data_IF_299602467976
#
_entry.id   IF_299602467976
#
_cell.length_a   1.000
_cell.length_b   1.000
_cell.length_c   1.000
_cell.angle_alpha   90.00
_cell.angle_beta   90.00
_cell.angle_gamma   90.00
#
_symmetry.space_group_name_H-M   'P 1'
#
loop_
_entity.id
_entity.type
_entity.pdbx_description
1 polymer ?
#
# COMPACT_ATOMS: atom_id res chain seq x y z
N UNK A 1 -10.12 -22.28 4.69
CA UNK A 1 -10.38 -21.81 6.37
C UNK A 1 -9.24 -21.33 6.56
N UNK A 2 -9.69 -19.85 7.10
CA UNK A 2 -8.64 -19.37 7.73
C UNK A 2 -8.99 -19.27 8.66
N UNK A 3 -7.94 -19.55 10.36
CA UNK A 3 -6.75 -20.04 11.35
C UNK A 3 -7.35 -18.96 12.28
N UNK A 4 -7.11 -18.60 13.31
CA UNK A 4 -6.91 -17.50 14.20
C UNK A 4 -5.19 -17.05 13.66
N UNK A 5 -4.41 -17.93 13.34
CA UNK A 5 -2.97 -17.77 13.11
C UNK A 5 -3.08 -17.51 11.72
N UNK A 6 -3.46 -17.80 11.06
CA UNK A 6 -3.67 -16.56 9.77
C UNK A 6 -4.01 -15.26 9.40
N UNK A 7 -5.15 -15.24 10.23
CA UNK A 7 -5.68 -13.72 10.39
C UNK A 7 -4.63 -12.87 10.73
N UNK A 8 -3.70 -13.44 11.96
CA UNK A 8 -2.40 -12.46 12.32
C UNK A 8 -1.62 -12.50 11.37
N UNK A 9 -1.52 -13.05 10.66
CA UNK A 9 -0.65 -12.96 9.06
C UNK A 9 -1.06 -11.95 8.36
N UNK A 10 -2.21 -11.97 7.87
CA UNK A 10 -3.23 -11.39 6.96
C UNK A 10 -2.88 -10.06 7.55
N UNK A 11 -3.01 -9.72 9.39
CA UNK A 11 -3.38 -8.20 9.79
C UNK A 11 -1.69 -7.90 9.53
N UNK A 12 -0.91 -8.82 9.93
CA UNK A 12 0.71 -8.08 9.89
C UNK A 12 0.99 -7.60 8.53
N UNK A 13 0.39 -8.24 7.06
CA UNK A 13 0.31 -8.39 5.64
C UNK A 13 -0.16 -6.97 5.28
N UNK A 14 -1.38 -6.83 6.11
CA UNK A 14 -2.47 -5.42 5.02
C UNK A 14 -2.23 -4.26 5.81
N UNK A 15 -2.32 -4.66 7.22
CA UNK A 15 -2.66 -3.32 8.29
C UNK A 15 -1.96 -2.39 7.59
N UNK A 16 -0.52 -2.40 7.73
CA UNK A 16 -0.21 -0.65 7.25
C UNK A 16 -0.52 0.13 5.86
N UNK A 17 -0.61 -0.90 4.52
CA UNK A 17 -1.21 -0.65 3.35
C UNK A 17 -2.52 -0.45 3.44
N UNK A 18 -3.36 -0.40 4.44
CA UNK A 18 -4.99 -0.50 4.47
C UNK A 18 -4.74 0.83 4.94
N UNK A 19 -3.71 1.27 5.89
CA UNK A 19 -4.25 2.17 6.87
C UNK A 19 -3.48 3.86 5.70
N UNK A 20 -2.38 3.50 5.58
CA UNK A 20 -1.93 4.25 3.97
C UNK A 20 -3.18 4.33 2.96
N UNK A 21 -3.48 3.35 2.66
CA UNK A 21 -4.90 3.49 1.62
C UNK A 21 -5.86 4.58 1.84
N UNK A 22 -6.25 4.38 3.36
CA UNK A 22 -7.30 4.90 4.45
C UNK A 22 -7.04 6.48 4.19
N UNK A 23 -5.91 6.77 4.06
CA UNK A 23 -4.86 8.41 4.55
C UNK A 23 -5.03 8.93 3.34
N UNK A 24 -5.46 8.61 1.90
CA UNK A 24 -5.63 9.07 0.66
C UNK A 24 -7.08 9.43 0.58
N UNK A 25 -8.42 9.30 1.69
CA UNK A 25 -9.21 9.97 1.74
C UNK A 25 -9.54 10.87 2.77
N UNK A 26 -8.77 10.14 3.82
CA UNK A 26 -8.92 10.76 5.52
C UNK A 26 -7.44 11.41 5.83
N UNK A 27 -7.39 12.88 5.99
CA UNK A 27 -6.14 13.48 6.71
C UNK A 27 -5.71 12.45 8.06
N UNK A 28 -6.63 12.46 8.71
CA UNK A 28 -6.45 12.23 10.08
C UNK A 28 -5.69 10.53 10.06
N UNK A 29 -4.57 10.26 10.45
CA UNK A 29 -4.20 8.80 10.49
C UNK A 29 -4.72 8.06 11.53
N UNK A 30 -4.63 8.56 12.81
CA UNK A 30 -5.38 7.85 14.38
C UNK A 30 -6.96 7.03 14.03
N UNK A 31 -7.63 8.07 13.04
CA UNK A 31 -8.98 7.52 12.51
C UNK A 31 -9.00 6.19 11.21
N UNK A 32 -7.77 6.45 10.68
CA UNK A 32 -7.34 5.30 9.68
C UNK A 32 -7.21 3.91 10.49
N UNK A 33 -6.37 4.58 11.49
CA UNK A 33 -5.42 3.35 12.18
C UNK A 33 -6.84 2.47 12.84
N UNK A 34 -8.18 3.38 13.26
CA UNK A 34 -9.27 2.68 13.79
C UNK A 34 -10.23 1.95 13.27
N UNK A 35 -10.28 2.54 11.67
CA UNK A 35 -11.05 2.16 10.92
C UNK A 35 -10.82 0.75 10.16
N UNK A 36 -9.69 0.84 10.34
CA UNK A 36 -8.64 -0.78 9.87
C UNK A 36 -8.71 -1.72 10.76
N UNK A 37 -8.06 -1.19 11.76
CA UNK A 37 -8.60 -2.09 13.08
C UNK A 37 -10.38 -2.67 13.51
N UNK A 38 -11.36 -1.76 13.32
CA UNK A 38 -12.39 -2.34 13.05
C UNK A 38 -12.77 -3.19 12.02
N UNK A 39 -12.18 -3.38 10.70
CA UNK A 39 -12.35 -4.08 9.76
C UNK A 39 -11.87 -5.81 10.26
N UNK A 40 -10.79 -5.48 10.83
CA UNK A 40 -9.88 -6.54 11.27
C UNK A 40 -10.89 -7.18 11.86
N UNK A 41 -11.35 -6.65 13.38
CA UNK A 41 -12.09 -6.98 14.43
C UNK A 41 -13.60 -7.89 13.61
N UNK A 42 -14.25 -6.59 12.59
CA UNK A 42 -15.49 -7.15 12.33
C UNK A 42 -15.04 -9.21 11.20
N UNK A 43 -13.82 -8.34 10.83
CA UNK A 43 -13.46 -10.16 9.75
C UNK A 43 -13.12 -11.12 10.79
N UNK A 44 -12.48 -11.03 12.31
CA UNK A 44 -12.42 -11.87 13.28
C UNK A 44 -14.34 -12.01 14.04
N UNK A 45 -15.07 -11.28 14.17
CA UNK A 45 -16.12 -11.59 14.65
C UNK A 45 -17.51 -11.88 14.04
N UNK A 46 -17.38 -12.07 12.63
CA UNK A 46 -17.92 -12.49 11.62
C UNK A 46 -17.23 -13.66 11.09
N UNK A 47 -16.53 -14.38 11.50
CA UNK A 47 -15.65 -15.51 10.86
C UNK A 47 -16.14 -15.62 9.60
N UNK A 48 -15.99 -14.51 8.81
CA UNK A 48 -15.66 -14.42 7.29
C UNK A 48 -14.51 -14.97 6.81
N UNK A 49 -14.74 -15.86 5.88
CA UNK A 49 -14.68 -16.74 4.82
C UNK A 49 -14.42 -16.38 3.58
N UNK A 50 -13.15 -16.29 2.93
CA UNK A 50 -12.69 -16.19 1.35
C UNK A 50 -12.35 -17.18 0.52
N UNK A 51 -12.51 -17.94 -0.44
CA UNK A 51 -12.45 -18.85 -0.97
C UNK A 51 -10.73 -18.78 -1.43
N UNK A 52 -10.02 -17.64 -1.59
CA UNK A 52 -8.70 -17.07 -1.81
C UNK A 52 -7.88 -16.06 -1.55
N UNK A 53 -7.01 -15.68 -1.80
CA UNK A 53 -6.49 -14.58 -0.98
C UNK A 53 -6.36 -12.96 -2.18
N UNK A 54 -7.16 -13.39 -2.94
CA UNK A 54 -7.35 -12.01 -4.21
C UNK A 54 -8.98 -11.70 -3.39
N UNK A 55 -9.61 -12.83 -3.55
CA UNK A 55 -11.10 -11.88 -2.85
C UNK A 55 -11.02 -11.46 -1.32
N UNK A 56 -10.11 -12.31 -0.33
CA UNK A 56 -10.04 -11.25 0.75
C UNK A 56 -9.16 -10.04 0.77
N UNK A 57 -8.25 -9.91 -0.22
CA UNK A 57 -8.01 -8.57 -0.18
C UNK A 57 -9.02 -7.25 -1.16
N UNK A 58 -9.79 -7.66 -2.14
CA UNK A 58 -11.29 -7.14 -2.51
C UNK A 58 -11.86 -6.47 -1.53
N UNK A 59 -12.39 -7.56 -0.74
CA UNK A 59 -12.88 -7.41 0.52
C UNK A 59 -12.32 -6.33 1.34
N UNK A 60 -10.88 -6.40 1.96
CA UNK A 60 -10.27 -5.49 2.86
C UNK A 60 -10.32 -4.20 2.02
N UNK A 61 -9.73 -3.60 0.94
CA UNK A 61 -9.79 -2.61 0.27
C UNK A 61 -10.73 -2.26 -0.03
N UNK A 62 -12.10 -2.80 -0.47
CA UNK A 62 -13.59 -2.43 -0.27
C UNK A 62 -13.80 -1.90 0.70
N UNK A 63 -13.70 -2.49 1.76
CA UNK A 63 -14.86 -2.18 2.85
C UNK A 63 -13.59 -0.95 3.94
N UNK A 64 -12.34 -0.68 3.37
CA UNK A 64 -11.71 0.59 3.89
C UNK A 64 -12.09 1.54 3.59
N UNK A 65 -11.79 1.47 1.96
CA UNK A 65 -12.96 2.61 1.06
C UNK A 65 -14.32 2.69 1.57
N UNK A 66 -14.89 1.74 1.55
CA UNK A 66 -16.60 2.15 1.69
C UNK A 66 -16.35 2.68 3.08
N UNK A 67 -15.90 2.46 3.78
CA UNK A 67 -15.72 3.02 5.65
C UNK A 67 -15.21 4.44 5.67
N UNK A 68 -14.40 4.64 4.64
CA UNK A 68 -13.91 6.17 4.91
C UNK A 68 -14.80 7.10 3.97
N UNK A 69 -15.46 6.50 2.57
CA UNK A 69 -16.88 7.08 2.68
C UNK A 69 -17.92 7.80 2.97
N UNK A 70 -18.00 6.62 3.95
CA UNK A 70 -19.29 6.40 4.93
C UNK A 70 -19.39 7.69 5.86
N UNK A 71 -17.80 7.84 6.64
CA UNK A 71 -17.23 9.07 7.18
C UNK A 71 -17.25 10.12 6.74
N UNK A 72 -16.30 10.14 5.58
CA UNK A 72 -16.89 11.49 5.10
C UNK A 72 -17.86 12.12 4.11
N UNK A 73 -18.94 10.91 4.09
CA UNK A 73 -20.51 11.53 4.03
C UNK A 73 -21.23 11.92 5.26
N UNK A 74 -20.77 11.60 6.16
CA UNK A 74 -21.11 11.57 7.82
C UNK A 74 -20.70 13.10 8.03
N UNK A 75 -19.64 13.45 7.83
CA UNK A 75 -18.76 14.64 8.08
C UNK A 75 -19.72 16.03 7.12
N UNK A 76 -19.82 15.73 5.65
CA UNK A 76 -20.41 16.47 4.81
C UNK A 76 -21.57 16.69 5.03
N UNK A 77 -22.42 16.03 5.51
CA UNK A 77 -23.95 16.07 5.95
C UNK A 77 -23.80 16.80 7.03
N UNK A 78 -23.12 16.61 8.13
CA UNK A 78 -22.80 17.74 9.37
C UNK A 78 -21.85 18.96 8.99
N UNK A 79 -21.41 19.37 7.58
CA UNK A 79 -20.62 19.89 7.28
C UNK A 79 -21.32 21.30 6.60
N UNK A 80 -22.24 20.76 5.75
CA UNK A 80 -23.02 21.72 4.48
C UNK A 80 -24.09 20.97 3.76
N UNK A 81 -25.67 21.40 3.66
CA UNK A 81 -25.74 21.77 2.69
C UNK A 81 -25.32 22.73 1.84
N UNK A 82 -24.37 21.47 0.69
CA UNK A 82 -23.50 21.97 0.02
C UNK A 82 -23.24 20.55 -0.40
N UNK A 83 -23.88 20.13 -1.42
CA UNK A 83 -23.66 18.93 -2.14
C UNK A 83 -22.88 19.32 -3.14
N UNK A 84 -21.50 18.64 -3.44
CA UNK A 84 -21.36 17.73 -4.40
C UNK A 84 -19.64 16.90 -4.16
N UNK A 85 -19.79 15.94 -5.33
CA UNK A 85 -18.33 15.08 -5.35
C UNK A 85 -18.53 13.95 -3.86
N UNK A 86 -19.26 12.84 -3.94
CA UNK A 86 -19.36 11.61 -3.79
C UNK A 86 -19.13 10.99 -5.59
N UNK A 87 -18.16 10.47 -5.56
CA UNK A 87 -18.29 9.59 -6.76
C UNK A 87 -18.81 8.45 -6.51
N UNK A 88 -19.69 8.11 -7.65
CA UNK A 88 -20.39 6.72 -7.48
C UNK A 88 -19.59 5.47 -7.30
N UNK A 89 -19.49 4.80 -6.54
CA UNK A 89 -18.96 3.19 -6.74
C UNK A 89 -18.89 2.42 -8.12
N UNK A 90 -19.45 3.30 -8.98
CA UNK A 90 -19.99 2.14 -9.88
C UNK A 90 -18.87 1.42 -10.89
N UNK A 91 -17.13 1.81 -11.10
CA UNK A 91 -16.40 0.96 -11.84
C UNK A 91 -15.82 -0.14 -10.85
N UNK A 92 -16.22 -0.98 -11.38
CA UNK A 92 -15.72 -1.91 -10.16
C UNK A 92 -14.70 -2.73 -11.16
N UNK A 93 -14.16 -2.76 -11.99
CA UNK A 93 -12.65 -2.40 -13.13
C UNK A 93 -11.79 -1.69 -12.70
N UNK A 94 -12.23 -0.32 -12.36
CA UNK A 94 -10.99 0.50 -12.01
C UNK A 94 -11.11 0.27 -10.49
N UNK A 95 -11.86 -0.42 -9.36
CA UNK A 95 -11.68 -0.34 -8.19
C UNK A 95 -10.42 -1.92 -8.57
N UNK A 96 -10.54 -2.77 -9.08
CA UNK A 96 -10.06 -3.74 -8.93
C UNK A 96 -8.74 -4.01 -9.64
N UNK A 97 -8.47 -2.66 -10.36
CA UNK A 97 -7.00 -2.21 -11.05
C UNK A 97 -6.57 -1.44 -10.05
N UNK A 98 -7.08 -0.21 -8.87
CA UNK A 98 -6.17 0.05 -7.85
C UNK A 98 -5.74 -0.76 -6.89
N UNK A 99 -6.81 -2.00 -6.38
CA UNK A 99 -6.59 -3.53 -5.68
C UNK A 99 -5.42 -3.76 -6.17
N UNK A 100 -4.82 -4.01 -7.59
CA UNK A 100 -3.84 -4.37 -8.04
C UNK A 100 -2.88 -3.76 -8.09
N UNK A 101 -2.77 -2.24 -8.06
CA UNK A 101 -1.07 -1.42 -7.93
C UNK A 101 -1.06 -1.27 -6.48
N UNK A 102 -2.25 -1.68 -5.55
CA UNK A 102 -2.15 -1.67 -4.00
C UNK A 102 -0.97 -2.64 -3.72
N UNK A 103 -1.60 -3.76 -4.41
CA UNK A 103 -0.79 -5.11 -4.47
C UNK A 103 0.82 -4.97 -4.43
N UNK A 104 0.87 -4.22 -6.07
CA UNK A 104 1.65 -4.35 -6.25
C UNK A 104 3.13 -3.25 -5.82
N UNK A 105 2.61 -2.19 -5.11
CA UNK A 105 3.42 -1.28 -4.15
C UNK A 105 3.53 -1.73 -3.33
N UNK A 106 2.72 -2.61 -2.40
CA UNK A 106 2.72 -3.31 -1.27
C UNK A 106 4.30 -4.85 -1.62
N UNK A 107 4.35 -5.36 -2.11
CA UNK A 107 5.13 -6.11 -2.90
C UNK A 107 6.61 -5.07 -2.88
N UNK A 108 6.84 -4.39 -3.75
CA UNK A 108 7.86 -3.38 -4.10
C UNK A 108 8.45 -3.05 -2.48
N UNK A 109 7.76 -2.10 -1.45
CA UNK A 109 8.13 -1.93 -0.37
C UNK A 109 8.66 -3.58 0.69
N UNK A 110 7.83 -4.38 0.22
CA UNK A 110 8.57 -5.49 1.09
C UNK A 110 9.56 -5.98 0.81
N UNK A 111 10.15 -6.26 -0.83
CA UNK A 111 11.37 -6.58 -1.44
C UNK A 111 12.33 -5.32 -1.10
N UNK A 112 12.02 -4.28 -0.94
CA UNK A 112 12.96 -3.07 -0.66
C UNK A 112 13.31 -3.21 0.64
N UNK A 113 12.52 -3.64 1.73
CA UNK A 113 12.59 -3.87 3.23
C UNK A 113 13.18 -5.00 3.33
N UNK A 114 14.08 -5.74 2.13
CA UNK A 114 15.10 -6.87 2.06
C UNK A 114 16.24 -6.10 2.40
N UNK A 115 16.51 -5.40 1.57
CA UNK A 115 17.97 -4.74 0.93
C UNK A 115 18.94 -4.78 2.15
N UNK A 116 19.83 -4.80 2.19
CA UNK A 116 20.46 -4.28 3.23
C UNK A 116 21.49 -2.84 3.38
N UNK A 117 21.55 -2.29 4.75
CA UNK A 117 22.48 -1.30 4.33
C UNK A 117 21.99 0.39 3.80
N UNK A 118 23.20 0.39 2.91
CA UNK A 118 22.85 1.56 2.22
C UNK A 118 22.31 1.60 1.11
N UNK A 119 22.13 0.16 0.38
CA UNK A 119 21.04 -0.22 -0.21
C UNK A 119 19.91 0.13 -0.88
N UNK A 120 19.08 -0.04 0.62
CA UNK A 120 17.21 0.34 1.32
C UNK A 120 17.51 2.01 1.02
N UNK A 121 18.63 2.23 1.82
CA UNK A 121 18.05 3.76 2.41
C UNK A 121 18.30 4.45 0.82
N UNK A 122 19.23 4.11 -0.28
CA UNK A 122 19.22 4.61 -1.47
C UNK A 122 17.60 4.89 -2.05
N UNK A 123 17.30 3.35 -2.17
CA UNK A 123 16.37 3.14 -3.15
C UNK A 123 15.21 3.75 -2.27
N UNK A 124 14.95 3.61 -0.88
CA UNK A 124 13.73 4.23 -0.09
C UNK A 124 14.08 6.13 -0.45
N UNK A 125 14.88 6.33 -0.16
CA UNK A 125 14.91 7.95 -1.00
C UNK A 125 14.65 8.19 -2.56
N UNK A 126 15.06 7.17 -3.40
CA UNK A 126 14.63 7.67 -4.78
C UNK A 126 12.89 6.88 -4.77
N UNK A 127 12.56 6.57 -4.12
CA UNK A 127 11.09 6.33 -4.31
C UNK A 127 9.97 7.11 -3.23
N UNK A 128 10.76 8.21 -2.59
CA UNK A 128 10.44 9.52 -1.94
C UNK A 128 10.85 10.90 -3.09
N UNK A 129 11.04 10.34 -4.34
CA UNK A 129 11.26 11.26 -5.48
C UNK A 129 12.59 11.76 -5.32
N UNK A 130 13.65 11.60 -4.64
CA UNK A 130 14.98 12.36 -5.01
C UNK A 130 15.74 11.84 -6.36
N UNK A 131 16.33 13.01 -6.68
CA UNK A 131 17.10 12.38 -7.82
C UNK A 131 18.76 12.10 -7.47
N UNK A 132 19.71 11.48 -7.79
CA UNK A 132 20.40 10.85 -7.54
C UNK A 132 21.63 11.85 -6.77
N UNK A 133 21.84 13.09 -7.38
CA UNK A 133 22.66 14.25 -6.45
C UNK A 133 22.05 14.47 -5.22
N UNK A 134 20.97 14.62 -5.28
CA UNK A 134 20.11 15.32 -3.82
C UNK A 134 20.59 13.70 -2.80
N UNK A 135 20.43 12.58 -3.65
CA UNK A 135 20.59 11.60 -2.39
C UNK A 135 22.39 11.55 -1.94
N UNK A 136 23.02 12.05 -3.21
CA UNK A 136 24.32 12.35 -2.92
C UNK A 136 24.67 12.88 -2.04
N UNK A 137 23.98 13.92 -2.14
CA UNK A 137 24.41 15.44 -1.05
C UNK A 137 23.93 14.83 0.49
N UNK A 138 22.32 14.61 0.42
CA UNK A 138 21.78 13.80 1.80
C UNK A 138 22.74 12.87 2.57
N UNK A 139 23.46 11.87 1.68
CA UNK A 139 24.24 10.56 2.47
C UNK A 139 25.64 11.00 2.28
N UNK A 140 25.94 12.14 2.01
CA UNK A 140 27.22 12.68 1.99
C UNK A 140 28.24 11.57 1.33
N UNK A 141 27.70 11.36 -0.02
CA UNK A 141 28.22 10.14 -0.66
C UNK A 141 28.73 10.84 -2.30
N UNK A 142 29.64 10.54 -3.15
CA UNK A 142 29.29 10.87 -4.24
C UNK A 142 28.25 10.33 -5.15
N UNK A 143 27.75 10.96 -6.05
CA UNK A 143 26.96 10.39 -7.34
C UNK A 143 27.30 9.20 -8.01
N UNK A 144 28.19 8.99 -8.64
CA UNK A 144 28.61 7.96 -8.64
C UNK A 144 28.20 6.51 -7.94
N UNK A 145 28.50 6.61 -6.67
CA UNK A 145 28.54 5.63 -5.95
C UNK A 145 27.23 5.51 -5.37
N UNK A 146 26.09 6.34 -5.61
CA UNK A 146 24.53 6.17 -5.66
C UNK A 146 23.82 5.66 -6.65
N UNK A 147 24.63 5.67 -8.01
CA UNK A 147 24.19 4.96 -9.12
C UNK A 147 24.50 4.06 -9.17
N UNK A 148 25.95 3.57 -8.78
CA UNK A 148 26.79 2.03 -8.80
C UNK A 148 25.76 0.99 -7.22
N UNK A 149 25.85 2.18 -6.33
CA UNK A 149 24.63 0.88 -5.62
C UNK A 149 22.96 1.14 -5.90
N UNK A 150 22.94 1.60 -6.33
CA UNK A 150 21.26 1.46 -6.96
C UNK A 150 21.34 0.66 -8.01
N UNK A 151 22.65 0.35 -8.84
CA UNK A 151 22.12 -0.85 -9.98
C UNK A 151 22.41 -2.05 -9.34
N UNK A 152 23.62 -2.63 -8.41
CA UNK A 152 23.62 -3.33 -7.57
C UNK A 152 22.07 -3.56 -6.47
N UNK A 153 21.15 -3.00 -6.53
CA UNK A 153 20.32 -2.99 -5.05
C UNK A 153 19.27 -3.57 -6.45
N UNK A 154 18.69 -3.00 -7.85
CA UNK A 154 18.17 -3.18 -9.19
C UNK A 154 18.47 -4.68 -9.36
N UNK A 155 19.39 -5.06 -9.32
CA UNK A 155 20.00 -6.30 -10.09
C UNK A 155 19.21 -7.54 -8.78
N UNK A 156 19.69 -7.24 -7.33
CA UNK A 156 19.14 -7.96 -6.18
C UNK A 156 17.62 -8.17 -6.39
N UNK A 157 16.83 -7.04 -6.19
CA UNK A 157 15.63 -6.81 -6.94
C UNK A 157 14.82 -7.62 -7.84
N UNK A 158 15.61 -7.46 -9.29
CA UNK A 158 14.84 -8.56 -10.38
C UNK A 158 15.83 -10.09 -10.05
N UNK A 159 16.47 -10.22 -9.32
CA UNK A 159 16.99 -11.79 -8.91
C UNK A 159 15.43 -12.05 -7.47
N UNK A 160 14.89 -11.55 -6.89
CA UNK A 160 14.05 -12.13 -5.66
C UNK A 160 12.75 -11.90 -6.51
N UNK A 161 12.55 -11.11 -7.76
CA UNK A 161 11.16 -10.75 -8.85
C UNK A 161 11.46 -11.85 -10.25
N UNK A 162 12.19 -12.48 -10.16
CA UNK A 162 12.11 -13.64 -11.38
C UNK A 162 11.09 -14.66 -11.63
N UNK A 163 10.33 -14.48 -10.17
CA UNK A 163 8.58 -15.05 -10.37
C UNK A 163 7.33 -14.00 -10.63
N UNK A 164 7.76 -12.80 -10.33
CA UNK A 164 7.03 -11.73 -10.76
C UNK A 164 6.57 -10.65 -11.27
N UNK A 165 6.66 -11.56 -12.99
CA UNK A 165 6.71 -10.76 -14.19
C UNK A 165 6.13 -9.01 -14.31
N UNK A 166 5.43 -9.13 -13.16
CA UNK A 166 4.57 -7.82 -13.49
C UNK A 166 5.40 -6.47 -13.06
N UNK A 167 6.46 -6.14 -12.06
CA UNK A 167 6.86 -5.48 -11.34
C UNK A 167 7.61 -4.94 -12.25
N UNK A 168 8.35 -5.50 -13.46
CA UNK A 168 9.92 -4.86 -14.49
C UNK A 168 8.81 -3.58 -14.94
N UNK A 169 7.74 -4.10 -15.41
CA UNK A 169 6.91 -3.02 -16.17
C UNK A 169 6.49 -1.37 -15.54
N UNK A 170 6.83 -1.64 -14.21
CA UNK A 170 6.23 -0.30 -13.76
C UNK A 170 7.37 0.66 -13.03
N UNK A 171 8.70 -0.42 -13.23
CA UNK A 171 10.01 0.31 -13.11
C UNK A 171 11.09 1.04 -13.57
N UNK A 172 10.37 0.48 -15.38
CA UNK A 172 11.11 1.35 -16.68
C UNK A 172 10.27 1.85 -17.53
N UNK A 173 9.13 2.41 -16.59
CA UNK A 173 8.26 3.39 -17.17
C UNK A 173 8.31 4.95 -16.53
#
# INVERSE_FOLDING_TARGET
MFTKSDLHKIFNKYYSTLVLYANRFLPLRDECEDFVQDIFVNLLEKELNFPDEISLRVYLYKSTRNKCYDHLKHLKVREKHTSSFIRPLEDENLFLQEVLEEEITRQLYQAVGTLSGRKKEIIELSLKGLKNDEIAQTLGIRTQTVKTIKSSAYKELRERFKNISSIICFLLA
#
